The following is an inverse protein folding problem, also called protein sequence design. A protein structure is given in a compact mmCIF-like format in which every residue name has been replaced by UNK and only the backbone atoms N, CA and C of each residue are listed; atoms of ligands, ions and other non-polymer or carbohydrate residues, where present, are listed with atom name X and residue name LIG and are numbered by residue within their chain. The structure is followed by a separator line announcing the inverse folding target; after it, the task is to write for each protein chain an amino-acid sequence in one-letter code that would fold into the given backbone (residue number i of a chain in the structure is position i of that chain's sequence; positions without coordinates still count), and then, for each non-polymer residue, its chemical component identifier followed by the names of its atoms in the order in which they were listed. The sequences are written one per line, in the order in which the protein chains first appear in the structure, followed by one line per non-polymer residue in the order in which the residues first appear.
data_IF_635071393671
#
_entry.id   IF_635071393671
#
_cell.length_a   1.000
_cell.length_b   1.000
_cell.length_c   1.000
_cell.angle_alpha   90.00
_cell.angle_beta   90.00
_cell.angle_gamma   90.00
#
_symmetry.space_group_name_H-M   'P 1'
#
loop_
_entity.id
_entity.type
_entity.pdbx_description
1 polymer ?
#
# COMPACT_ATOMS: atom_id res chain seq x y z
N UNK A 1 9.10 4.21 -2.19
CA UNK A 1 8.56 4.16 -3.49
C UNK A 1 9.40 2.34 -3.90
N UNK A 2 8.58 1.31 -3.79
CA UNK A 2 8.64 -0.05 -4.19
C UNK A 2 7.90 0.11 -5.90
N UNK A 3 8.30 -1.23 -6.81
CA UNK A 3 7.48 -1.26 -8.07
C UNK A 3 7.42 -2.76 -8.07
N UNK A 4 6.43 -3.48 -7.54
CA UNK A 4 6.15 -4.72 -8.34
C UNK A 4 5.18 -4.57 -9.55
N UNK A 5 5.22 -5.81 -10.16
CA UNK A 5 4.62 -6.45 -11.33
C UNK A 5 4.10 -7.43 -10.95
N UNK A 6 3.04 -7.79 -10.81
CA UNK A 6 1.99 -9.01 -11.05
C UNK A 6 1.09 -10.00 -12.43
N UNK A 7 1.40 -10.79 -13.03
CA UNK A 7 0.30 -11.26 -13.57
C UNK A 7 -0.83 -11.95 -12.56
N UNK A 8 -1.93 -10.83 -12.81
CA UNK A 8 -3.14 -11.13 -12.07
C UNK A 8 -4.07 -12.78 -12.63
N UNK A 9 -4.90 -13.36 -11.92
CA UNK A 9 -5.64 -14.46 -13.11
C UNK A 9 -7.17 -13.97 -12.88
N UNK A 10 -7.64 -13.24 -13.50
CA UNK A 10 -9.01 -13.30 -14.17
C UNK A 10 -10.18 -14.10 -14.84
N UNK A 11 -10.82 -15.13 -14.17
CA UNK A 11 -11.33 -16.03 -14.27
C UNK A 11 -10.39 -16.78 -14.73
N UNK A 12 -10.27 -18.30 -15.73
CA UNK A 12 -9.85 -19.17 -16.56
C UNK A 12 -8.70 -18.52 -17.25
N UNK A 13 -8.45 -17.17 -17.52
CA UNK A 13 -7.27 -16.56 -18.32
C UNK A 13 -6.50 -16.29 -17.56
N UNK A 14 -5.30 -16.54 -18.01
CA UNK A 14 -4.19 -15.47 -17.30
C UNK A 14 -3.80 -14.69 -18.35
N UNK A 15 -3.66 -13.33 -17.76
CA UNK A 15 -2.53 -12.39 -17.94
C UNK A 15 -3.02 -10.87 -18.08
N UNK A 16 -2.96 -10.42 -16.94
CA UNK A 16 -3.07 -9.09 -16.74
C UNK A 16 -1.80 -8.50 -16.02
N UNK A 17 -1.12 -7.55 -16.96
CA UNK A 17 -0.13 -7.17 -15.82
C UNK A 17 -0.62 -5.86 -15.23
N UNK A 18 -0.89 -6.09 -13.77
CA UNK A 18 -0.43 -4.97 -13.08
C UNK A 18 0.68 -4.67 -12.29
N UNK A 19 0.89 -3.43 -12.45
CA UNK A 19 1.94 -2.28 -11.68
C UNK A 19 1.35 -1.61 -10.20
N UNK A 20 2.16 -1.92 -9.36
CA UNK A 20 2.06 -1.89 -7.87
C UNK A 20 3.15 -0.68 -6.93
N UNK A 21 2.92 0.02 -6.98
CA UNK A 21 3.71 0.88 -6.39
C UNK A 21 3.44 0.82 -4.91
N UNK A 22 4.32 0.93 -3.87
CA UNK A 22 4.01 1.16 -2.52
C UNK A 22 5.28 1.95 -1.73
N UNK A 23 4.33 2.80 -0.99
CA UNK A 23 5.43 3.64 0.35
C UNK A 23 4.70 3.37 1.99
N UNK A 24 5.43 3.94 2.41
CA UNK A 24 5.26 4.07 3.97
C UNK A 24 6.10 5.00 4.74
N UNK A 25 5.38 5.95 5.64
CA UNK A 25 6.14 6.89 6.35
C UNK A 25 5.90 7.33 7.79
N UNK A 26 6.29 7.26 8.71
CA UNK A 26 6.36 7.34 10.18
C UNK A 26 6.54 8.34 10.61
N UNK A 27 6.35 9.29 11.56
CA UNK A 27 6.48 10.61 12.07
C UNK A 27 7.29 10.36 13.45
N UNK A 28 8.13 9.86 13.17
CA UNK A 28 9.39 9.21 14.58
C UNK A 28 9.77 7.84 14.22
N UNK A 29 10.57 7.04 15.74
CA UNK A 29 10.44 5.74 15.66
C UNK A 29 10.57 4.96 16.98
N UNK A 30 9.24 4.68 17.71
CA UNK A 30 7.70 4.40 17.42
C UNK A 30 7.25 5.95 17.18
N UNK A 31 6.67 6.10 15.99
CA UNK A 31 5.63 6.97 15.60
C UNK A 31 4.41 6.90 15.07
N UNK A 32 3.26 7.70 14.85
CA UNK A 32 2.13 7.46 14.02
C UNK A 32 2.47 7.45 12.82
N UNK A 33 2.09 6.62 12.22
CA UNK A 33 2.65 6.30 10.12
C UNK A 33 1.28 6.13 9.73
N UNK A 34 1.94 5.88 8.03
CA UNK A 34 1.04 5.92 7.21
C UNK A 34 1.48 4.75 6.16
N UNK A 35 0.81 4.44 4.97
CA UNK A 35 1.39 4.10 3.83
C UNK A 35 0.22 4.21 2.90
N UNK A 36 0.98 4.39 1.77
CA UNK A 36 -0.17 4.51 0.06
C UNK A 36 0.11 3.34 -0.92
N UNK A 37 -0.83 3.06 -1.78
CA UNK A 37 -0.01 2.28 -3.09
C UNK A 37 -1.10 2.87 -4.02
N UNK A 38 -0.29 2.17 -4.85
CA UNK A 38 -1.07 2.78 -6.40
C UNK A 38 -1.04 1.20 -7.17
N UNK A 39 -2.16 1.16 -7.83
CA UNK A 39 -2.51 0.10 -8.63
C UNK A 39 -2.64 0.93 -10.07
N UNK A 40 -2.11 0.27 -11.02
CA UNK A 40 -1.78 0.67 -12.17
C UNK A 40 -2.27 -0.47 -13.30
N UNK A 41 -3.23 -0.10 -13.88
CA UNK A 41 -3.27 -1.38 -15.28
C UNK A 41 -4.21 -0.97 -16.20
N UNK A 42 -3.36 -0.81 -17.67
CA UNK A 42 -3.49 -0.39 -18.93
C UNK A 42 -3.52 1.37 -18.62
N UNK A 43 -4.74 1.60 -19.12
CA UNK A 43 -5.07 3.14 -19.03
C UNK A 43 -5.65 3.55 -17.30
N UNK A 44 -6.20 2.64 -16.44
CA UNK A 44 -6.54 2.91 -14.98
C UNK A 44 -5.84 2.63 -14.30
N UNK A 45 -6.06 3.62 -13.16
CA UNK A 45 -4.97 4.01 -12.01
C UNK A 45 -6.02 3.87 -10.28
N UNK A 46 -5.35 3.46 -10.10
CA UNK A 46 -6.08 3.29 -8.38
C UNK A 46 -5.24 3.50 -7.36
N UNK A 47 -5.62 4.49 -6.50
CA UNK A 47 -4.94 5.20 -5.11
C UNK A 47 -5.73 4.20 -4.32
N UNK A 48 -5.09 4.05 -2.94
CA UNK A 48 -5.36 3.15 -1.73
C UNK A 48 -4.01 4.30 -0.18
N UNK A 49 -4.25 4.59 0.06
CA UNK A 49 -4.27 5.09 1.06
C UNK A 49 -5.11 4.75 2.59
N UNK A 50 -3.84 4.60 3.69
CA UNK A 50 -4.26 4.64 5.39
C UNK A 50 -3.06 5.38 6.25
N UNK A 51 -3.90 5.70 7.11
CA UNK A 51 -2.90 6.28 8.40
C UNK A 51 -3.48 5.07 9.50
N UNK A 52 -2.40 4.93 9.88
CA UNK A 52 -2.19 4.32 11.62
C UNK A 52 -1.70 4.81 12.73
N UNK A 53 -2.61 5.50 13.59
CA UNK A 53 -2.22 6.01 14.42
C UNK A 53 -1.97 4.99 15.79
N UNK A 54 -0.77 5.46 16.32
CA UNK A 54 -0.34 4.68 17.58
C UNK A 54 -1.83 4.72 18.73
N UNK A 55 -2.09 4.00 18.40
CA UNK A 55 -3.22 3.22 19.87
C UNK A 55 -2.37 4.02 21.12
N UNK A 56 -2.78 5.21 21.65
CA UNK A 56 -1.84 5.33 22.89
C UNK A 56 -1.85 4.33 23.86
N UNK A 57 -0.20 3.47 23.76
CA UNK A 57 0.46 2.73 24.44
C UNK A 57 -0.34 3.12 26.07
N UNK A 58 -1.23 2.67 26.63
CA UNK A 58 -1.96 2.80 28.29
C UNK A 58 -0.50 3.00 28.79
N UNK A 59 -0.61 4.48 29.39
CA UNK A 59 0.18 5.01 30.32
C UNK A 59 1.06 3.49 30.82
N UNK A 60 2.62 3.67 30.61
CA UNK A 60 3.02 3.39 30.92
C UNK A 60 3.38 4.22 32.23
N UNK A 61 3.00 3.95 33.65
CA UNK A 61 3.50 4.55 34.54
C UNK A 61 5.00 4.70 34.83
#
# INVERSE_FOLDING_TARGET
MRIHTQNIRIGDSFVKEVEIFTDGACQGNPGPGGWGAILRYQQTEKELAAEMQILQTTVWN
#
